data_IF_706704233005
#
_entry.id   IF_706704233005
#
_cell.length_a   1.000
_cell.length_b   1.000
_cell.length_c   1.000
_cell.angle_alpha   90.00
_cell.angle_beta   90.00
_cell.angle_gamma   90.00
#
_symmetry.space_group_name_H-M   'P 1'
#
loop_
_entity.id
_entity.type
_entity.pdbx_description
1 polymer ?
#
# COMPACT_ATOMS: atom_id res chain seq x y z
N UNK A 1 0.87 7.21 -33.10
CA UNK A 1 0.12 6.11 -32.82
C UNK A 1 0.45 6.18 -31.36
N UNK A 2 -0.61 5.11 -30.38
CA UNK A 2 -0.37 4.84 -29.26
C UNK A 2 0.87 3.60 -29.11
N UNK A 3 2.11 3.59 -28.88
CA UNK A 3 2.91 2.45 -28.31
C UNK A 3 1.81 0.98 -27.41
N UNK A 4 1.28 0.26 -27.70
CA UNK A 4 0.41 -0.79 -27.28
C UNK A 4 1.39 -1.53 -26.17
N UNK A 5 0.89 -1.37 -24.99
CA UNK A 5 1.58 -1.78 -23.51
C UNK A 5 0.89 -3.38 -23.43
N UNK A 6 1.41 -4.71 -22.64
CA UNK A 6 0.54 -5.54 -21.82
C UNK A 6 0.90 -5.85 -20.33
N UNK A 7 0.44 -6.23 -19.99
CA UNK A 7 0.96 -6.92 -18.50
C UNK A 7 2.08 -7.76 -18.65
N UNK A 8 2.68 -8.58 -18.16
CA UNK A 8 3.61 -9.49 -17.86
C UNK A 8 4.07 -9.23 -16.14
N UNK A 9 3.13 -10.81 -15.86
CA UNK A 9 3.25 -10.50 -14.17
C UNK A 9 4.73 -11.04 -14.23
N UNK A 10 5.78 -11.15 -12.86
CA UNK A 10 7.00 -11.48 -12.55
C UNK A 10 7.03 -12.55 -12.39
N UNK A 11 5.95 -13.30 -12.09
CA UNK A 11 6.05 -14.96 -11.71
C UNK A 11 5.99 -15.75 -12.82
N UNK A 12 6.06 -15.18 -14.42
CA UNK A 12 6.22 -15.85 -15.85
C UNK A 12 7.70 -16.87 -15.19
N UNK A 13 8.66 -16.04 -14.77
CA UNK A 13 10.16 -16.94 -14.01
C UNK A 13 9.76 -18.70 -13.44
N UNK A 14 8.19 -18.47 -13.00
CA UNK A 14 8.15 -19.77 -12.12
C UNK A 14 7.35 -20.86 -12.82
N UNK A 15 6.73 -20.05 -13.94
CA UNK A 15 5.55 -20.56 -14.99
C UNK A 15 6.21 -22.12 -15.23
N UNK A 16 5.92 -22.96 -15.07
CA UNK A 16 6.01 -24.38 -15.45
C UNK A 16 6.14 -24.61 -16.87
N UNK A 17 4.81 -23.81 -17.51
CA UNK A 17 5.15 -24.08 -19.25
C UNK A 17 6.12 -22.98 -19.68
N UNK A 18 6.37 -22.15 -19.43
CA UNK A 18 7.50 -20.93 -19.79
C UNK A 18 8.92 -22.00 -19.52
N UNK A 19 8.80 -22.08 -18.35
CA UNK A 19 10.24 -22.84 -17.42
C UNK A 19 10.58 -24.31 -18.76
N UNK A 20 9.56 -25.21 -18.73
CA UNK A 20 10.01 -26.11 -19.56
C UNK A 20 10.41 -25.85 -20.95
N UNK A 21 10.44 -24.38 -21.51
CA UNK A 21 10.50 -24.04 -23.30
C UNK A 21 11.88 -24.23 -22.95
N UNK A 22 12.69 -24.65 -24.34
CA UNK A 22 14.24 -24.25 -24.83
C UNK A 22 13.79 -22.24 -24.78
N UNK A 23 15.30 -22.23 -24.51
CA UNK A 23 15.85 -20.61 -24.13
C UNK A 23 15.34 -19.52 -25.28
N UNK A 24 15.78 -19.86 -26.18
CA UNK A 24 15.05 -19.30 -27.79
C UNK A 24 14.14 -18.94 -27.70
N UNK A 25 12.99 -20.01 -27.27
CA UNK A 25 11.16 -20.28 -27.54
C UNK A 25 11.27 -19.29 -26.14
N UNK A 26 11.64 -19.20 -24.98
CA UNK A 26 10.92 -18.01 -24.32
C UNK A 26 11.17 -16.81 -24.63
N UNK A 27 12.22 -16.35 -25.79
CA UNK A 27 12.32 -15.16 -26.03
C UNK A 27 11.37 -14.98 -27.04
N UNK A 28 10.95 -16.18 -27.85
CA UNK A 28 9.93 -15.89 -29.03
C UNK A 28 8.41 -15.67 -28.48
N UNK A 29 8.15 -16.82 -27.21
CA UNK A 29 7.12 -16.10 -26.57
C UNK A 29 6.81 -14.57 -26.08
N UNK A 30 7.05 -14.18 -25.67
CA UNK A 30 7.18 -12.81 -25.57
C UNK A 30 7.40 -11.58 -26.78
N UNK A 31 7.83 -11.93 -27.91
CA UNK A 31 8.03 -11.38 -28.66
C UNK A 31 6.23 -11.58 -29.51
N UNK A 32 5.71 -13.20 -29.24
CA UNK A 32 4.25 -13.29 -29.51
C UNK A 32 3.54 -12.64 -28.76
N UNK A 33 3.19 -12.42 -26.93
CA UNK A 33 2.58 -11.18 -26.42
C UNK A 33 2.70 -9.84 -27.36
N UNK A 34 4.29 -9.21 -27.98
CA UNK A 34 4.15 -7.80 -28.24
C UNK A 34 2.88 -8.02 -29.60
N UNK A 35 3.25 -9.02 -30.40
CA UNK A 35 1.82 -8.92 -31.61
C UNK A 35 0.99 -9.30 -31.18
N UNK A 36 0.33 -9.88 -30.35
CA UNK A 36 -0.95 -10.08 -29.92
C UNK A 36 -1.13 -8.55 -29.10
N UNK A 37 -0.50 -7.74 -28.37
CA UNK A 37 -0.70 -6.84 -28.04
C UNK A 37 -1.10 -5.66 -28.54
N UNK A 38 -0.85 -5.71 -29.78
CA UNK A 38 -0.80 -4.72 -31.02
C UNK A 38 -2.18 -5.24 -31.62
N UNK A 39 -2.50 -6.43 -31.49
CA UNK A 39 -3.93 -7.24 -32.60
C UNK A 39 -4.95 -7.11 -31.12
N UNK A 40 -5.22 -6.30 -30.09
CA UNK A 40 -6.14 -6.65 -29.59
C UNK A 40 -6.25 -8.26 -28.47
N UNK A 41 -5.16 -8.93 -28.39
CA UNK A 41 -5.39 -10.36 -27.69
C UNK A 41 -5.13 -11.06 -29.22
N UNK A 42 -5.02 -10.69 -30.15
CA UNK A 42 -4.79 -11.89 -31.26
C UNK A 42 -3.69 -11.91 -31.91
N UNK A 43 -3.74 -12.93 -32.42
CA UNK A 43 -2.42 -13.12 -32.88
C UNK A 43 -2.29 -12.90 -34.77
N UNK A 44 -1.81 -12.35 -35.23
CA UNK A 44 -1.56 -12.09 -36.91
C UNK A 44 -1.17 -13.07 -37.57
N UNK A 45 -2.02 -13.67 -38.85
CA UNK A 45 -1.38 -14.77 -39.62
C UNK A 45 -0.20 -14.99 -39.71
N UNK A 46 0.36 -16.36 -39.83
CA UNK A 46 1.72 -17.07 -39.52
C UNK A 46 2.82 -15.92 -40.68
N UNK A 47 2.31 -15.89 -41.76
CA UNK A 47 3.42 -14.97 -42.64
C UNK A 47 3.22 -13.43 -41.75
N UNK A 48 2.35 -12.66 -41.33
CA UNK A 48 2.64 -11.61 -40.26
C UNK A 48 3.70 -12.18 -39.50
N UNK A 49 3.50 -12.99 -38.62
CA UNK A 49 4.26 -13.17 -37.53
C UNK A 49 5.73 -13.76 -37.79
N UNK A 50 5.99 -13.89 -39.47
CA UNK A 50 7.58 -14.58 -39.55
C UNK A 50 7.97 -12.96 -40.11
N UNK A 51 7.38 -12.37 -40.79
CA UNK A 51 7.67 -11.04 -41.44
C UNK A 51 7.89 -9.99 -39.98
N UNK A 52 7.29 -10.11 -39.03
CA UNK A 52 7.45 -9.39 -37.93
C UNK A 52 8.19 -9.34 -37.15
N UNK A 53 9.28 -10.86 -36.77
CA UNK A 53 9.77 -11.85 -36.35
C UNK A 53 11.11 -12.23 -37.04
N UNK A 54 11.16 -11.41 -38.05
CA UNK A 54 12.34 -11.53 -39.41
C UNK A 54 12.66 -13.13 -39.36
N UNK A 55 11.81 -14.18 -39.57
CA UNK A 55 12.19 -15.65 -39.39
C UNK A 55 11.45 -16.15 -40.74
N UNK A 56 11.28 -17.85 -41.01
CA UNK A 56 11.07 -17.82 -41.98
C UNK A 56 9.61 -18.71 -41.46
N UNK A 57 8.18 -18.70 -42.56
CA UNK A 57 7.31 -19.42 -42.50
C UNK A 57 6.98 -20.13 -41.77
N UNK A 58 8.07 -21.51 -41.87
CA UNK A 58 8.10 -22.47 -41.35
C UNK A 58 8.44 -22.45 -40.22
N UNK A 59 9.57 -21.56 -39.73
CA UNK A 59 9.76 -21.36 -38.44
C UNK A 59 8.86 -21.04 -37.50
N UNK A 60 8.10 -20.01 -37.80
CA UNK A 60 7.36 -19.33 -37.33
C UNK A 60 5.64 -20.61 -37.14
N UNK A 61 5.59 -20.86 -38.08
CA UNK A 61 4.41 -22.08 -37.55
C UNK A 61 4.89 -23.16 -37.25
N UNK A 62 6.15 -23.16 -37.06
CA UNK A 62 6.92 -24.40 -35.89
C UNK A 62 6.94 -24.09 -34.38
N UNK A 63 6.79 -22.53 -34.33
CA UNK A 63 6.58 -21.95 -32.88
C UNK A 63 5.49 -21.86 -32.52
N UNK A 64 4.64 -21.79 -33.30
CA UNK A 64 2.99 -21.65 -32.76
C UNK A 64 2.48 -22.74 -32.47
N UNK A 65 2.85 -24.01 -33.05
CA UNK A 65 2.80 -25.54 -33.09
C UNK A 65 3.09 -25.50 -31.46
N UNK A 66 4.80 -25.45 -31.18
CA UNK A 66 5.40 -25.92 -29.50
C UNK A 66 4.99 -25.25 -28.84
N UNK A 67 4.17 -23.35 -29.31
CA UNK A 67 3.88 -22.97 -28.13
C UNK A 67 2.19 -23.83 -27.84
N UNK A 68 1.51 -24.01 -28.72
CA UNK A 68 0.10 -24.48 -28.43
C UNK A 68 0.60 -25.76 -27.72
N UNK A 69 1.80 -26.37 -27.95
CA UNK A 69 1.28 -27.91 -27.36
C UNK A 69 2.09 -27.22 -25.66
N UNK A 70 2.44 -26.07 -25.68
CA UNK A 70 3.06 -26.33 -24.56
C UNK A 70 1.55 -25.21 -23.50
N UNK A 71 0.64 -25.15 -24.08
CA UNK A 71 -0.22 -24.58 -23.48
C UNK A 71 -0.38 -23.22 -23.52
N UNK A 72 0.50 -22.09 -23.75
CA UNK A 72 0.85 -21.05 -24.00
C UNK A 72 -0.01 -19.95 -24.87
N UNK A 73 -0.05 -20.95 -26.16
CA UNK A 73 -1.59 -20.25 -26.92
C UNK A 73 -2.53 -21.28 -27.29
N UNK A 74 -3.59 -20.92 -27.05
CA UNK A 74 -4.92 -21.50 -27.45
C UNK A 74 -5.11 -21.03 -29.21
N UNK A 75 -5.78 -22.02 -29.99
CA UNK A 75 -6.31 -21.71 -30.98
C UNK A 75 -7.73 -21.41 -30.70
N UNK A 76 -8.28 -20.46 -31.08
CA UNK A 76 -9.42 -19.97 -31.44
C UNK A 76 -10.50 -20.02 -31.88
N UNK A 77 -9.75 -19.92 -33.59
CA UNK A 77 -10.86 -20.41 -34.77
C UNK A 77 -9.51 -21.05 -35.39
N UNK A 78 -9.91 -21.77 -36.65
CA UNK A 78 -8.48 -22.84 -37.82
C UNK A 78 -8.02 -21.88 -37.91
N UNK A 79 -6.70 -21.99 -37.72
CA UNK A 79 -5.64 -21.04 -37.53
C UNK A 79 -5.79 -19.65 -37.64
N UNK A 80 -6.31 -18.96 -36.43
CA UNK A 80 -6.27 -18.01 -35.65
C UNK A 80 -5.66 -18.68 -34.34
N UNK A 81 -5.01 -17.70 -33.30
CA UNK A 81 -4.28 -17.95 -32.03
C UNK A 81 -4.52 -16.71 -31.42
N UNK A 82 -4.50 -16.77 -30.15
CA UNK A 82 -4.53 -16.34 -28.94
C UNK A 82 -4.07 -16.76 -27.73
N UNK A 83 -2.83 -15.70 -27.08
CA UNK A 83 -2.09 -16.64 -26.08
C UNK A 83 -3.21 -16.91 -24.58
N UNK A 84 -3.35 -17.95 -24.36
CA UNK A 84 -3.48 -18.34 -23.07
C UNK A 84 -3.85 -17.66 -21.85
N UNK A 85 -5.25 -17.55 -21.78
CA UNK A 85 -5.85 -16.31 -20.84
C UNK A 85 -5.58 -14.73 -21.04
N UNK A 86 -5.79 -15.02 -22.14
CA UNK A 86 -5.22 -13.04 -22.56
C UNK A 86 -6.11 -12.15 -21.66
N UNK A 87 -7.36 -12.47 -21.99
CA UNK A 87 -8.67 -11.58 -21.10
C UNK A 87 -8.19 -11.91 -19.83
N UNK A 88 -8.38 -12.76 -18.70
CA UNK A 88 -7.76 -12.88 -17.32
C UNK A 88 -6.51 -11.78 -16.93
N UNK A 89 -5.53 -12.56 -17.86
CA UNK A 89 -4.55 -11.45 -17.26
C UNK A 89 -4.33 -9.69 -18.22
N UNK A 90 -5.05 -9.29 -19.04
CA UNK A 90 -4.98 -8.49 -19.95
C UNK A 90 -6.68 -7.17 -19.97
N UNK A 91 -7.08 -8.21 -18.15
CA UNK A 91 -8.37 -6.95 -18.26
C UNK A 91 -8.44 -5.74 -18.34
N UNK A 92 -9.28 -4.87 -19.26
CA UNK A 92 -9.51 -3.61 -19.26
C UNK A 92 -9.86 -3.24 -17.88
N UNK A 93 -9.16 -2.49 -16.66
CA UNK A 93 -9.42 -1.64 -15.97
C UNK A 93 -9.97 -0.63 -16.52
N UNK A 94 -10.08 0.41 -17.69
CA UNK A 94 -10.12 1.32 -18.13
C UNK A 94 -11.83 1.91 -18.58
N UNK A 95 -13.00 1.14 -17.72
CA UNK A 95 -13.89 1.47 -17.57
C UNK A 95 -13.89 2.62 -16.72
N UNK A 96 -13.08 3.02 -15.37
CA UNK A 96 -12.93 4.28 -14.27
C UNK A 96 -12.16 5.54 -15.53
N UNK A 97 -11.96 5.83 -16.21
CA UNK A 97 -11.68 6.89 -17.15
C UNK A 97 -12.79 7.18 -17.66
N UNK A 98 -13.72 6.37 -18.37
CA UNK A 98 -14.62 6.89 -18.60
C UNK A 98 -16.12 7.12 -17.97
N UNK A 99 -16.17 6.58 -16.87
CA UNK A 99 -17.11 6.99 -15.59
C UNK A 99 -16.54 8.15 -14.69
N UNK A 100 -15.20 8.52 -14.56
CA UNK A 100 -14.17 9.66 -14.29
C UNK A 100 -15.10 10.62 -14.86
N UNK A 101 -14.35 10.87 -16.45
CA UNK A 101 -14.88 11.93 -17.36
C UNK A 101 -16.35 11.90 -17.44
N UNK A 102 -17.59 11.46 -17.75
CA UNK A 102 -19.09 11.37 -17.28
C UNK A 102 -19.53 12.00 -15.69
N UNK A 103 -18.72 11.66 -14.89
CA UNK A 103 -18.95 12.43 -13.38
C UNK A 103 -18.45 13.41 -13.42
N UNK A 104 -16.85 13.83 -14.23
CA UNK A 104 -16.36 15.29 -13.75
C UNK A 104 -17.18 15.98 -14.87
N UNK A 105 -17.98 15.61 -16.06
CA UNK A 105 -18.97 16.30 -17.21
C UNK A 105 -20.19 16.79 -16.41
N UNK A 106 -20.56 15.84 -15.36
CA UNK A 106 -21.82 16.12 -15.07
C UNK A 106 -21.59 16.54 -13.92
N UNK A 107 -20.88 16.73 -12.91
CA UNK A 107 -20.31 17.97 -11.88
C UNK A 107 -20.51 19.13 -12.98
N UNK A 108 -19.82 19.51 -13.14
CA UNK A 108 -19.38 20.43 -15.09
C UNK A 108 -21.01 21.02 -14.89
N UNK A 109 -21.87 20.41 -15.75
CA UNK A 109 -22.75 20.84 -15.65
C UNK A 109 -23.94 21.33 -14.74
N UNK A 110 -24.02 20.43 -13.65
CA UNK A 110 -24.49 21.11 -12.66
C UNK A 110 -24.08 22.25 -11.90
N UNK A 111 -22.82 22.55 -12.71
CA UNK A 111 -21.73 23.54 -11.64
C UNK A 111 -22.61 24.74 -12.78
N UNK A 112 -22.43 24.76 -13.98
CA UNK A 112 -23.41 25.51 -14.83
C UNK A 112 -24.68 25.97 -14.87
N UNK A 113 -25.28 24.78 -14.30
CA UNK A 113 -26.91 25.02 -14.61
C UNK A 113 -27.12 25.88 -12.88
N UNK A 114 -26.91 25.68 -11.78
CA UNK A 114 -26.48 26.29 -10.42
C UNK A 114 -26.14 28.09 -10.67
N UNK A 115 -24.69 27.71 -11.74
CA UNK A 115 -24.62 29.36 -11.60
C UNK A 115 -25.65 30.31 -12.64
N UNK A 116 -26.11 29.62 -13.50
CA UNK A 116 -27.54 30.01 -14.21
C UNK A 116 -28.83 30.40 -13.50
N UNK A 117 -28.68 29.85 -12.03
CA UNK A 117 -30.16 30.03 -11.30
C UNK A 117 -30.18 31.34 -10.24
N UNK A 118 -28.95 31.60 -10.37
CA UNK A 118 -27.92 32.51 -9.23
C UNK A 118 -27.72 33.72 -9.43
N UNK A 119 -28.70 34.08 -10.65
CA UNK A 119 -28.40 35.57 -11.43
C UNK A 119 -29.33 36.70 -10.76
N UNK A 120 -28.73 37.51 -10.18
CA UNK A 120 -29.65 38.64 -8.73
C UNK A 120 -30.49 39.16 -9.41
N UNK A 121 -31.79 38.30 -9.64
CA UNK A 121 -33.67 39.13 -9.74
C UNK A 121 -33.53 39.80 -8.02
N UNK A 122 -33.40 40.99 -8.53
CA UNK A 122 -33.29 41.97 -6.66
C UNK A 122 -34.83 42.08 -6.39
N UNK A 123 -35.28 41.67 -5.22
CA UNK A 123 -36.33 42.14 -4.25
C UNK A 123 -36.11 42.06 -3.28
N UNK A 124 -35.86 43.14 -2.67
CA UNK A 124 -36.23 42.74 -0.64
C UNK A 124 -37.67 42.71 -0.67
N UNK A 125 -37.36 42.05 0.49
CA UNK A 125 -38.63 41.97 1.68
C UNK A 125 -37.96 40.41 2.90
N UNK A 126 -38.10 41.59 3.98
CA UNK A 126 -38.09 40.54 5.49
C UNK A 126 -39.48 39.70 5.33
N UNK A 127 -39.62 38.76 6.35
CA UNK A 127 -40.21 38.52 7.43
C UNK A 127 -39.81 36.98 7.53
N UNK A 128 -40.13 37.53 9.31
CA UNK A 128 -39.87 36.03 9.81
C UNK A 128 -41.06 34.88 9.64
N UNK A 129 -40.49 33.87 10.09
CA UNK A 129 -41.11 32.81 9.73
C UNK A 129 -40.42 30.74 10.20
N UNK A 130 -40.69 30.61 11.60
CA UNK A 130 -40.09 29.27 11.98
C UNK A 130 -41.16 27.91 11.61
N UNK A 131 -41.03 27.22 11.27
CA UNK A 131 -42.00 25.92 10.85
C UNK A 131 -41.27 25.11 9.92
N UNK A 132 -41.16 23.60 10.59
CA UNK A 132 -41.55 22.39 10.09
C UNK A 132 -40.87 22.06 8.97
N UNK A 133 -39.60 20.75 8.87
CA UNK A 133 -39.61 19.65 8.35
C UNK A 133 -39.52 19.38 6.35
N UNK A 134 -39.03 18.91 5.90
CA UNK A 134 -39.47 17.29 5.76
C UNK A 134 -38.03 16.87 4.93
N UNK A 135 -37.97 15.26 5.02
CA UNK A 135 -37.06 14.42 4.86
C UNK A 135 -36.84 14.57 3.03
N UNK A 136 -35.68 13.97 2.59
CA UNK A 136 -35.44 13.02 1.64
C UNK A 136 -34.11 12.47 1.59
N UNK A 137 -34.30 11.21 1.99
CA UNK A 137 -34.12 9.66 1.59
C UNK A 137 -34.22 9.47 0.12
N UNK A 138 -33.07 8.78 -0.53
CA UNK A 138 -33.21 8.07 -1.63
C UNK A 138 -31.70 7.32 -2.14
N UNK A 139 -31.91 6.25 -2.75
CA UNK A 139 -31.43 5.02 -2.12
C UNK A 139 -30.34 3.99 -2.39
N UNK A 140 -29.31 3.60 -2.08
CA UNK A 140 -28.73 2.25 -2.05
C UNK A 140 -29.38 1.19 -3.39
N UNK A 141 -29.14 0.96 -4.34
CA UNK A 141 -29.72 -0.19 -4.76
C UNK A 141 -28.78 -0.84 -5.82
N UNK A 142 -28.28 -2.09 -4.46
CA UNK A 142 -27.04 -2.83 -4.93
C UNK A 142 -27.97 -4.56 -5.12
N UNK A 143 -28.17 -5.15 -6.63
CA UNK A 143 -29.12 -6.40 -6.50
C UNK A 143 -27.57 -7.32 -6.53
N UNK A 144 -27.98 -8.42 -5.73
CA UNK A 144 -27.19 -9.42 -5.81
C UNK A 144 -28.45 -10.26 -5.97
N UNK A 145 -28.41 -11.31 -6.83
CA UNK A 145 -29.24 -12.39 -7.26
C UNK A 145 -28.85 -13.52 -6.44
N UNK A 146 -29.62 -14.49 -5.77
CA UNK A 146 -29.40 -15.37 -5.12
C UNK A 146 -29.53 -17.05 -6.42
N UNK A 147 -28.39 -17.96 -5.98
CA UNK A 147 -29.03 -19.45 -6.10
C UNK A 147 -29.13 -20.39 -5.49
N UNK A 148 -30.18 -20.80 -4.60
CA UNK A 148 -30.46 -21.78 -3.76
C UNK A 148 -30.90 -23.04 -4.39
N UNK A 149 -29.89 -24.25 -3.41
CA UNK A 149 -30.81 -25.40 -3.86
C UNK A 149 -30.33 -25.82 -2.33
N UNK A 150 -31.32 -26.51 -1.83
CA UNK A 150 -31.18 -27.67 -0.73
C UNK A 150 -31.37 -29.05 -1.20
N UNK A 151 -30.90 -29.43 -0.20
CA UNK A 151 -31.02 -30.95 0.38
C UNK A 151 -30.99 -31.10 1.34
N UNK A 152 -32.27 -32.02 1.66
CA UNK A 152 -32.14 -32.18 3.34
C UNK A 152 -31.43 -33.57 4.04
N UNK A 153 -31.37 -33.63 4.69
CA UNK A 153 -31.19 -35.14 5.79
C UNK A 153 -30.64 -35.30 7.05
N UNK A 154 -31.57 -35.06 8.01
CA UNK A 154 -31.44 -35.52 9.20
C UNK A 154 -30.30 -36.90 9.84
N UNK A 155 -30.00 -36.81 10.04
CA UNK A 155 -29.23 -37.87 11.42
C UNK A 155 -28.73 -37.43 12.55
N UNK A 156 -29.51 -37.55 14.07
CA UNK A 156 -29.05 -37.54 14.90
C UNK A 156 -27.35 -37.88 16.04
N UNK A 157 -26.93 -37.77 16.85
CA UNK A 157 -25.95 -38.07 17.58
C UNK A 157 -24.58 -37.16 18.55
N UNK A 158 -25.57 -36.78 19.79
CA UNK A 158 -24.92 -36.62 20.89
C UNK A 158 -23.17 -36.58 20.83
N UNK A 159 -22.52 -35.87 21.30
CA UNK A 159 -21.13 -35.47 22.13
C UNK A 159 -20.49 -34.58 21.52
N UNK A 160 -20.64 -33.72 23.34
CA UNK A 160 -19.58 -33.06 24.57
C UNK A 160 -19.02 -31.75 23.66
N UNK A 161 -19.11 -30.70 23.71
CA UNK A 161 -18.55 -29.60 23.85
C UNK A 161 -16.81 -28.89 23.98
N UNK A 162 -15.58 -28.51 23.10
CA UNK A 162 -15.02 -28.05 24.14
C UNK A 162 -15.28 -26.48 23.42
N UNK A 163 -14.69 -25.54 24.55
CA UNK A 163 -14.98 -24.24 24.80
C UNK A 163 -14.09 -23.55 23.65
N UNK A 164 -14.71 -23.12 22.47
CA UNK A 164 -14.32 -22.06 21.72
C UNK A 164 -13.83 -20.49 22.25
N UNK A 165 -12.48 -20.22 22.22
CA UNK A 165 -12.41 -18.85 22.65
C UNK A 165 -12.91 -18.34 21.55
N UNK A 166 -13.82 -17.05 20.72
CA UNK A 166 -14.32 -16.42 19.64
C UNK A 166 -12.85 -15.75 18.93
N UNK A 167 -12.48 -16.09 18.02
CA UNK A 167 -11.46 -15.65 17.09
C UNK A 167 -12.10 -14.26 16.49
N UNK A 168 -12.95 -14.14 16.40
CA UNK A 168 -13.59 -12.76 16.09
C UNK A 168 -13.95 -12.04 16.95
N UNK A 169 -14.36 -11.98 18.42
CA UNK A 169 -13.97 -10.86 19.85
C UNK A 169 -12.52 -10.34 19.89
N UNK A 170 -11.56 -11.50 19.72
CA UNK A 170 -10.34 -10.72 19.70
C UNK A 170 -9.96 -9.99 18.53
N UNK A 171 -10.45 -9.85 17.05
CA UNK A 171 -10.05 -10.00 15.95
C UNK A 171 -10.88 -7.90 16.41
N UNK A 172 -12.68 -8.36 16.24
CA UNK A 172 -13.34 -6.50 17.29
C UNK A 172 -12.65 -6.42 18.16
N UNK A 173 -12.25 -6.49 19.25
CA UNK A 173 -11.43 -5.69 20.14
C UNK A 173 -10.04 -4.96 19.61
N UNK A 174 -9.42 -5.49 18.61
CA UNK A 174 -8.70 -4.56 17.61
C UNK A 174 -9.27 -4.08 16.41
N UNK A 175 -10.35 -4.20 16.13
CA UNK A 175 -10.96 -2.87 15.48
C UNK A 175 -11.87 -1.58 16.48
N UNK A 176 -10.93 -0.16 16.30
CA UNK A 176 -10.77 0.57 16.71
C UNK A 176 -11.35 1.24 18.27
N UNK A 177 -9.96 1.99 18.73
CA UNK A 177 -9.54 2.57 19.60
C UNK A 177 -8.59 3.53 19.58
N UNK A 178 -8.14 3.79 18.31
CA UNK A 178 -6.99 4.61 18.22
C UNK A 178 -7.59 5.63 17.03
N UNK A 179 -7.64 6.87 17.70
CA UNK A 179 -8.44 8.09 16.91
C UNK A 179 -7.57 8.13 15.30
N UNK A 180 -7.61 8.33 14.07
CA UNK A 180 -7.20 8.10 13.19
C UNK A 180 -6.17 9.31 13.25
N UNK A 181 -4.76 9.12 12.75
CA UNK A 181 -3.72 9.83 12.93
C UNK A 181 -3.42 10.60 11.97
N UNK A 182 -4.66 10.71 10.99
CA UNK A 182 -5.10 11.77 9.76
C UNK A 182 -4.47 13.29 9.79
N UNK A 183 -5.42 13.33 11.02
CA UNK A 183 -5.45 15.43 11.35
C UNK A 183 -4.01 15.37 11.15
N UNK A 184 -2.85 14.69 12.20
CA UNK A 184 -1.67 14.85 12.34
C UNK A 184 -0.83 14.72 11.25
N UNK A 185 -0.72 13.97 10.43
CA UNK A 185 -0.76 13.66 8.88
C UNK A 185 -1.22 15.14 8.30
N UNK A 186 -2.16 15.81 7.83
CA UNK A 186 -2.94 16.81 7.59
C UNK A 186 -2.01 18.31 7.61
N UNK A 187 -2.17 18.45 9.35
CA UNK A 187 -0.96 19.09 9.91
C UNK A 187 0.26 19.43 9.31
N UNK A 188 0.92 18.39 8.75
CA UNK A 188 2.24 17.78 8.65
C UNK A 188 2.77 17.97 7.18
N UNK A 189 1.46 18.01 6.30
CA UNK A 189 1.85 17.79 5.00
C UNK A 189 2.39 19.69 4.27
N UNK A 190 2.70 19.82 3.55
CA UNK A 190 3.24 21.18 3.08
C UNK A 190 1.65 21.90 2.36
N UNK A 191 1.83 23.20 2.80
CA UNK A 191 0.83 23.45 2.01
C UNK A 191 0.71 24.20 0.48
N UNK A 192 -0.33 23.77 -0.75
CA UNK A 192 -0.36 24.15 -1.55
C UNK A 192 -0.97 25.19 -2.54
N UNK A 193 -1.02 25.56 -3.65
CA UNK A 193 -1.65 26.06 -4.22
C UNK A 193 -3.01 25.41 -5.10
N UNK A 194 -4.16 25.59 -5.04
CA UNK A 194 -4.83 24.77 -5.54
C UNK A 194 -5.64 23.65 -4.74
N UNK A 195 -6.49 22.98 -5.83
CA UNK A 195 -7.27 22.00 -5.21
C UNK A 195 -6.23 21.16 -4.16
N UNK A 196 -7.01 20.23 -3.23
CA UNK A 196 -6.15 19.70 -2.32
C UNK A 196 -7.28 18.73 -1.52
N UNK A 197 -8.32 18.12 -2.01
CA UNK A 197 -9.18 17.32 -1.28
C UNK A 197 -8.99 16.76 0.05
N UNK A 198 -9.57 17.03 0.86
CA UNK A 198 -9.33 16.22 2.21
C UNK A 198 -9.79 14.80 2.14
N UNK A 199 -11.18 14.69 1.87
CA UNK A 199 -12.05 13.24 2.12
C UNK A 199 -11.48 12.30 1.33
N UNK A 200 -10.79 12.17 -0.18
CA UNK A 200 -10.10 11.32 -0.82
C UNK A 200 -8.86 10.94 -0.57
N UNK A 201 -8.17 12.50 0.62
CA UNK A 201 -6.77 11.89 1.01
C UNK A 201 -6.88 11.05 2.68
N UNK A 202 -7.91 11.44 3.04
CA UNK A 202 -8.17 10.50 4.29
C UNK A 202 -8.48 9.23 4.51
N UNK A 203 -9.36 8.65 3.15
CA UNK A 203 -9.83 7.54 2.36
C UNK A 203 -8.49 6.56 2.29
N UNK A 204 -7.77 7.46 1.60
CA UNK A 204 -6.58 6.58 1.27
C UNK A 204 -5.77 6.89 2.72
N UNK A 205 -5.17 7.50 3.26
CA UNK A 205 -4.65 7.43 4.24
C UNK A 205 -5.03 6.09 5.28
N UNK A 206 -6.11 5.90 5.72
CA UNK A 206 -6.98 4.97 6.49
C UNK A 206 -6.93 3.36 5.74
N UNK A 207 -6.93 3.46 4.84
CA UNK A 207 -6.75 2.56 3.61
C UNK A 207 -4.76 1.90 3.90
N UNK A 208 -4.60 2.51 3.63
CA UNK A 208 -2.78 2.12 3.65
C UNK A 208 -2.65 1.97 5.41
N UNK A 209 -2.77 2.22 6.67
CA UNK A 209 -3.14 2.03 7.61
C UNK A 209 -3.72 0.42 8.03
N UNK A 210 -4.47 0.42 7.54
CA UNK A 210 -5.36 -0.75 7.66
C UNK A 210 -5.01 -1.84 6.71
N UNK A 211 -3.77 -1.46 5.75
CA UNK A 211 -3.00 -2.55 5.28
C UNK A 211 -1.55 -3.02 6.56
N UNK A 212 -1.48 -2.54 7.21
CA UNK A 212 -0.52 -2.38 8.46
C UNK A 212 0.68 -1.50 8.28
N UNK A 213 0.73 -0.50 7.60
CA UNK A 213 1.27 0.68 7.31
C UNK A 213 1.51 1.47 8.44
N UNK A 214 2.43 1.35 8.99
CA UNK A 214 2.70 2.36 10.30
C UNK A 214 2.25 3.97 10.17
N UNK A 215 1.14 4.29 10.60
CA UNK A 215 0.70 5.97 10.41
C UNK A 215 1.96 6.91 10.81
N UNK A 216 2.69 6.69 11.72
CA UNK A 216 3.82 7.42 12.08
C UNK A 216 4.94 8.10 11.43
N UNK A 217 5.30 6.73 10.18
CA UNK A 217 5.97 7.11 9.26
C UNK A 217 5.45 7.92 8.11
N UNK A 218 4.44 7.37 7.96
CA UNK A 218 3.75 8.28 6.77
C UNK A 218 3.68 9.63 7.12
N UNK A 219 3.43 10.11 8.42
CA UNK A 219 3.57 11.42 8.93
C UNK A 219 5.06 12.27 8.91
N UNK A 220 5.94 10.93 9.15
CA UNK A 220 7.36 11.58 8.81
C UNK A 220 7.85 12.19 7.82
N UNK A 221 7.26 11.23 6.64
CA UNK A 221 7.52 11.06 5.19
C UNK A 221 6.96 12.43 4.85
N UNK A 222 5.60 13.04 5.44
CA UNK A 222 4.63 14.11 4.94
C UNK A 222 5.57 15.46 5.37
N UNK A 223 6.44 15.23 7.01
CA UNK A 223 7.11 16.24 7.37
C UNK A 223 8.69 16.92 7.01
N UNK A 224 8.82 15.69 6.09
CA UNK A 224 10.32 15.49 5.37
C UNK A 224 9.90 15.90 3.80
N UNK A 225 8.80 15.91 3.10
CA UNK A 225 8.72 16.65 2.17
C UNK A 225 8.16 17.81 2.48
N UNK A 226 7.88 18.69 3.50
CA UNK A 226 7.30 19.59 3.58
C UNK A 226 8.62 20.89 3.69
N UNK A 227 9.78 19.84 4.69
CA UNK A 227 11.16 20.50 4.78
C UNK A 227 12.03 20.63 3.83
N UNK A 228 11.94 19.48 2.79
CA UNK A 228 12.56 19.48 1.05
C UNK A 228 11.83 20.83 0.34
N UNK A 229 10.27 20.81 0.26
CA UNK A 229 9.95 21.80 -0.10
C UNK A 229 10.04 23.22 -0.24
N UNK A 230 10.16 23.31 1.49
CA UNK A 230 10.42 24.79 1.79
C UNK A 230 11.79 25.12 1.88
N UNK A 231 12.77 24.15 1.87
CA UNK A 231 14.25 24.42 1.28
C UNK A 231 14.43 25.29 -0.05
N UNK A 232 13.27 24.55 -1.07
CA UNK A 232 13.00 24.74 -2.26
C UNK A 232 12.24 26.23 -2.35
N UNK A 233 11.47 26.51 -1.65
CA UNK A 233 11.06 27.65 -1.54
C UNK A 233 9.67 27.87 -2.63
N UNK A 234 9.07 26.42 -2.56
CA UNK A 234 7.93 25.67 -3.46
C UNK A 234 6.89 25.75 -2.58
N UNK A 235 6.72 25.90 -1.11
CA UNK A 235 5.61 25.90 -0.50
C UNK A 235 4.72 26.99 -0.31
N UNK A 236 3.37 26.18 -0.63
CA UNK A 236 2.41 27.37 -1.09
C UNK A 236 2.04 27.58 -2.57
N UNK A 237 3.06 27.20 -3.28
CA UNK A 237 2.83 26.72 -4.69
C UNK A 237 2.07 25.58 -5.21
N UNK A 238 1.82 25.96 -6.50
CA UNK A 238 1.44 24.35 -7.07
C UNK A 238 2.02 23.20 -7.67
N UNK A 239 3.46 23.28 -7.66
CA UNK A 239 4.01 22.14 -7.98
C UNK A 239 3.98 21.22 -6.27
N UNK A 240 3.49 21.31 -5.19
CA UNK A 240 3.16 20.47 -3.99
C UNK A 240 2.56 19.51 -4.72
N UNK A 241 2.96 18.31 -4.51
CA UNK A 241 1.60 17.14 -5.27
C UNK A 241 0.14 17.63 -3.61
N UNK A 242 -0.62 17.28 -4.64
CA UNK A 242 -1.72 16.73 -3.90
C UNK A 242 -1.64 15.61 -2.93
N UNK A 243 -2.33 15.55 -1.44
CA UNK A 243 -1.99 15.00 -0.73
C UNK A 243 -2.57 13.19 -1.28
N UNK A 244 -3.17 13.34 -1.83
CA UNK A 244 -4.59 12.11 -2.26
C UNK A 244 -3.42 11.38 -3.03
N UNK A 245 -3.13 12.19 -4.21
CA UNK A 245 -1.76 11.93 -5.52
C UNK A 245 -0.25 11.56 -4.82
N UNK A 246 -0.07 12.16 -3.67
CA UNK A 246 1.23 12.11 -3.13
C UNK A 246 1.05 10.11 -2.31
N UNK A 247 -0.18 10.12 -1.75
CA UNK A 247 -0.48 8.71 -1.01
C UNK A 247 -0.77 7.57 -2.16
N UNK A 248 -1.16 7.70 -2.98
CA UNK A 248 -1.33 6.61 -4.38
C UNK A 248 -0.35 6.76 -4.92
N UNK A 249 0.28 7.47 -5.34
CA UNK A 249 2.14 7.23 -5.92
C UNK A 249 3.08 6.65 -4.97
N UNK A 250 2.57 6.82 -3.51
CA UNK A 250 3.51 6.04 -2.91
C UNK A 250 4.95 6.78 -2.88
N UNK A 251 4.87 8.22 -2.94
CA UNK A 251 6.24 8.69 -3.04
C UNK A 251 7.01 9.03 -1.65
N UNK A 252 5.80 8.85 -0.38
CA UNK A 252 6.33 8.36 0.35
C UNK A 252 7.55 7.23 0.62
N UNK A 253 7.87 6.30 0.21
CA UNK A 253 8.17 5.40 0.14
C UNK A 253 9.82 5.75 0.16
N UNK A 254 10.47 6.73 -0.38
CA UNK A 254 12.00 7.03 -0.32
C UNK A 254 11.56 7.68 0.64
N UNK A 255 11.12 7.98 1.49
CA UNK A 255 11.09 8.58 3.34
C UNK A 255 10.80 7.90 4.16
N UNK A 256 10.06 6.61 3.97
CA UNK A 256 9.57 5.78 4.74
C UNK A 256 11.03 4.89 4.93
N UNK A 257 12.04 4.59 3.37
CA UNK A 257 13.09 3.53 3.81
C UNK A 257 13.83 4.33 4.63
N UNK A 258 14.51 5.95 4.68
CA UNK A 258 14.83 6.69 6.09
C UNK A 258 14.37 7.03 7.25
N UNK A 259 12.80 6.69 6.92
CA UNK A 259 12.42 6.46 8.71
C UNK A 259 12.46 4.93 8.90
N UNK A 260 12.52 3.88 8.53
CA UNK A 260 13.02 2.46 9.21
C UNK A 260 14.31 2.65 9.61
N UNK A 261 15.13 3.28 8.35
CA UNK A 261 16.51 3.22 8.79
C UNK A 261 17.02 4.03 9.69
N UNK A 262 15.84 4.91 10.39
CA UNK A 262 16.27 5.57 11.63
C UNK A 262 15.50 5.43 12.67
N UNK A 263 14.62 4.25 12.20
CA UNK A 263 13.97 3.58 13.37
C UNK A 263 15.05 2.23 13.45
N UNK A 264 15.56 1.24 12.56
CA UNK A 264 16.35 0.47 12.84
C UNK A 264 17.47 0.88 13.27
N UNK A 265 18.29 1.88 12.74
CA UNK A 265 19.18 2.53 13.14
C UNK A 265 19.22 3.56 14.09
N UNK A 266 17.80 3.95 14.14
CA UNK A 266 17.70 4.53 15.91
C UNK A 266 16.59 4.04 16.46
N UNK A 267 16.91 3.06 16.73
CA UNK A 267 17.00 2.70 18.23
C UNK A 267 18.32 3.56 18.88
N UNK A 268 18.20 5.03 19.26
CA UNK A 268 18.25 5.41 20.25
C UNK A 268 18.65 4.36 21.10
N UNK A 269 19.20 3.72 21.53
CA UNK A 269 19.38 2.83 22.66
C UNK A 269 18.85 3.55 23.67
N UNK A 270 17.97 3.15 24.41
CA UNK A 270 17.18 3.41 26.20
C UNK A 270 18.62 3.03 26.66
N UNK A 271 19.99 4.07 26.02
CA UNK A 271 20.64 4.50 26.86
C UNK A 271 20.22 4.64 28.31
N UNK A 272 19.89 3.11 29.61
CA UNK A 272 19.62 3.45 30.70
C UNK A 272 20.83 4.43 31.08
N UNK A 273 20.47 5.82 31.82
CA UNK A 273 21.43 6.29 32.51
C UNK A 273 22.38 5.32 33.38
N UNK A 274 23.31 5.63 33.34
CA UNK A 274 24.69 5.39 33.78
C UNK A 274 24.71 4.78 35.55
N UNK A 275 23.88 6.02 35.82
CA UNK A 275 23.12 5.76 37.17
C UNK A 275 22.24 4.46 37.83
N UNK A 276 21.39 4.44 37.00
CA UNK A 276 20.50 3.24 37.58
C UNK A 276 20.82 1.90 36.77
N UNK A 277 21.94 1.95 35.63
CA UNK A 277 22.74 0.77 35.17
C UNK A 277 23.28 0.20 37.09
N UNK A 278 24.59 1.66 37.38
CA UNK A 278 25.44 1.07 38.09
C UNK A 278 24.29 0.68 40.03
N UNK A 279 23.11 1.11 40.31
CA UNK A 279 22.62 1.07 40.74
C UNK A 279 21.66 -0.34 40.43
N UNK A 280 21.31 -0.88 39.37
CA UNK A 280 20.88 -1.68 39.16
C UNK A 280 22.13 -3.24 39.75
N UNK A 281 23.35 -2.72 38.99
CA UNK A 281 24.39 -4.06 39.04
C UNK A 281 24.98 -4.16 40.83
N UNK A 282 25.16 -2.90 41.46
CA UNK A 282 24.88 -2.86 43.10
C UNK A 282 24.01 -3.98 43.86
N UNK A 283 22.91 -3.42 43.76
CA UNK A 283 21.69 -4.62 43.83
C UNK A 283 21.63 -5.94 43.89
N UNK A 284 21.42 -5.91 42.34
CA UNK A 284 21.53 -7.29 41.47
C UNK A 284 22.18 -8.31 40.86
N UNK A 285 23.49 -7.59 40.84
CA UNK A 285 24.68 -8.52 40.23
C UNK A 285 24.78 -8.41 38.81
N UNK A 286 23.51 -7.66 38.28
CA UNK A 286 23.22 -7.69 36.31
C UNK A 286 23.66 -6.32 35.80
N UNK A 287 24.60 -6.66 35.38
CA UNK A 287 24.91 -5.40 34.13
C UNK A 287 24.34 -4.60 32.91
N UNK A 288 23.23 -4.27 32.97
CA UNK A 288 22.37 -4.05 31.48
C UNK A 288 23.26 -4.43 30.21
N UNK A 289 23.15 -4.92 28.93
CA UNK A 289 23.63 -4.44 27.76
C UNK A 289 23.33 -3.55 27.41
N UNK A 290 22.58 -2.62 27.62
CA UNK A 290 22.27 -1.34 27.11
C UNK A 290 23.15 -0.08 27.63
N UNK A 291 23.94 -0.27 28.80
CA UNK A 291 24.18 0.49 29.48
C UNK A 291 26.10 0.53 29.09
N UNK A 292 26.58 -0.13 28.12
CA UNK A 292 27.39 -0.19 27.53
C UNK A 292 28.57 -1.04 28.33
N UNK A 293 29.91 -1.03 27.85
CA UNK A 293 31.11 -2.04 28.89
C UNK A 293 30.79 -2.12 30.01
N UNK A 294 30.74 -3.41 30.47
CA UNK A 294 30.86 -3.25 32.10
C UNK A 294 31.91 -2.65 32.57
N UNK A 295 31.57 -2.54 33.96
CA UNK A 295 33.21 -1.23 34.84
C UNK A 295 34.11 -2.15 34.68
N UNK A 296 34.56 -3.61 34.90
CA UNK A 296 35.35 -4.72 34.68
C UNK A 296 36.00 -4.66 32.53
N UNK A 297 35.88 -4.20 31.83
CA UNK A 297 35.71 -3.86 30.26
C UNK A 297 36.29 -3.09 30.38
N UNK A 298 37.53 -2.20 29.27
CA UNK A 298 37.50 -1.27 28.83
C UNK A 298 36.63 -0.17 27.98
N UNK A 299 36.05 1.12 28.06
CA UNK A 299 35.47 1.82 27.17
C UNK A 299 33.84 1.76 28.41
N UNK A 300 33.77 1.27 29.72
CA UNK A 300 32.87 1.97 30.90
C UNK A 300 32.95 3.21 30.92
N UNK A 301 31.33 3.19 30.60
CA UNK A 301 30.94 4.76 31.25
C UNK A 301 30.95 5.55 32.68
N UNK A 302 30.76 4.06 33.27
CA UNK A 302 30.45 4.29 35.31
C UNK A 302 31.73 5.16 35.12
N UNK A 303 31.81 6.35 35.90
CA UNK A 303 32.80 6.60 36.82
C UNK A 303 33.11 6.28 37.80
N UNK A 304 34.85 6.04 38.56
CA UNK A 304 35.05 5.50 39.80
C UNK A 304 34.27 5.88 41.09
N UNK A 305 33.98 7.35 41.36
CA UNK A 305 33.55 7.55 42.30
C UNK A 305 31.48 7.63 42.02
N UNK A 306 31.29 7.36 40.47
CA UNK A 306 29.96 7.04 40.58
C UNK A 306 29.24 5.09 41.23
N UNK A 307 30.37 4.56 40.97
CA UNK A 307 30.46 3.24 41.18
C UNK A 307 31.37 2.95 43.01
N UNK A 308 31.78 4.11 43.55
CA UNK A 308 32.09 3.79 44.86
C UNK A 308 30.82 4.55 45.71
N UNK A 309 30.05 4.79 45.02
CA UNK A 309 28.60 5.58 45.98
C UNK A 309 28.14 4.62 46.17
N UNK A 310 28.01 3.67 44.98
CA UNK A 310 27.22 2.24 45.41
C UNK A 310 27.84 1.21 45.90
N UNK A 311 28.84 1.70 46.75
CA UNK A 311 30.20 0.21 47.27
C UNK A 311 30.66 -0.85 46.09
N UNK A 312 30.74 -0.21 45.07
CA UNK A 312 31.77 -0.77 44.46
C UNK A 312 32.69 -0.39 43.68
N UNK A 313 34.03 -1.23 44.09
CA UNK A 313 35.49 -0.55 43.62
C UNK A 313 35.36 -0.21 41.66
N UNK A 314 36.83 -0.02 41.18
CA UNK A 314 36.32 0.36 40.03
C UNK A 314 36.58 -0.60 38.99
N UNK A 315 36.83 -2.22 39.36
CA UNK A 315 36.65 -3.00 38.50
C UNK A 315 35.11 -4.03 39.18
N UNK A 316 34.11 -3.14 39.26
CA UNK A 316 32.51 -3.96 39.62
C UNK A 316 32.85 -4.66 40.68
N UNK A 317 34.09 -5.49 41.55
CA UNK A 317 33.53 -5.70 42.42
C UNK A 317 32.64 -5.29 43.95
N UNK A 318 32.18 -5.48 44.60
CA UNK A 318 31.66 -5.20 45.65
C UNK A 318 32.89 -4.70 46.54
N UNK A 319 32.57 -3.53 47.37
CA UNK A 319 33.93 -3.20 48.50
C UNK A 319 33.11 -3.73 49.64
N UNK A 320 33.66 -4.85 49.98
CA UNK A 320 33.74 -5.06 51.75
C UNK A 320 33.40 -4.16 52.51
N UNK A 321 32.29 -3.94 53.07
CA UNK A 321 32.55 -3.01 54.66
C UNK A 321 32.74 -3.56 55.47
N UNK A 322 34.01 -3.03 55.58
CA UNK A 322 35.07 -3.39 56.76
C UNK A 322 34.32 -2.95 58.12
N UNK A 323 33.21 -3.97 58.64
CA UNK A 323 32.87 -3.69 60.18
C UNK A 323 33.95 -2.99 60.88
N UNK A 324 34.27 -1.51 61.15
CA UNK A 324 34.64 -1.51 62.50
C UNK A 324 34.06 -1.88 63.77
#
# INVERSE_FOLDING_TARGET
MSNPWFRMYGDVINDPKVMRLPEAMRWRWVAFLCLASRNKGRLPPVADIAFALRMSDDDAGASVRQLCAAGLLDETEPGAYAPHNWEGRQYKSDSSTVRVREHRERLKREAEEAAAFDAPGNVAGNVSGNGGGNVSVTPQNRTEQSRTEQSSRSVDRSASEPKQIDLEEAIAAKRSSEPSRFDEFWQAYPRRDGPNPRKPAETRFNSLVKTGLDPAMLIAAARKLANDEQARGNVGTRFIPQACTWLNQQRWSDHAAVFALQTIGGEAAHEMPIEDAVRMFAKNGFWSRHAGPSPDLPGCRASAELLAKYGLAPDGRRLEVVAA
#
